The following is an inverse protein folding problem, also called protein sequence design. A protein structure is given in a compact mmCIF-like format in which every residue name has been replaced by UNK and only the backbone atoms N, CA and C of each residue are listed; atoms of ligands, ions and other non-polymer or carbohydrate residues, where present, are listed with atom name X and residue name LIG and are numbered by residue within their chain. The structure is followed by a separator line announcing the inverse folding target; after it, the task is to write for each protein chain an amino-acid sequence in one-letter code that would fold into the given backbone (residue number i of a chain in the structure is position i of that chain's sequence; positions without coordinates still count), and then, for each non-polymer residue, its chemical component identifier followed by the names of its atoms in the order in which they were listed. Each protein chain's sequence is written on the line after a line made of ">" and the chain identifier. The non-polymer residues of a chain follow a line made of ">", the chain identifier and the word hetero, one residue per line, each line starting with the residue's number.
data_IF_262487900983
#
_entry.id   IF_262487900983
#
_cell.length_a   1.000
_cell.length_b   1.000
_cell.length_c   1.000
_cell.angle_alpha   90.00
_cell.angle_beta   90.00
_cell.angle_gamma   90.00
#
_symmetry.space_group_name_H-M   'P 1'
#
loop_
_entity.id
_entity.type
_entity.pdbx_description
1 polymer ?
#
# COMPACT_ATOMS: atom_id res chain seq x y z
N UNK A 1 -9.50 -15.27 -2.23
CA UNK A 1 -9.75 -15.26 -1.45
C UNK A 1 -9.53 -13.64 -0.88
N UNK A 2 -10.60 -13.09 -1.09
CA UNK A 2 -10.01 -11.63 -0.81
C UNK A 2 -9.36 -10.98 0.78
N UNK A 3 -8.07 -10.74 0.52
CA UNK A 3 -7.08 -10.01 1.62
C UNK A 3 -8.23 -8.92 2.17
N UNK A 4 -8.45 -9.00 3.06
CA UNK A 4 -9.76 -7.67 3.47
C UNK A 4 -8.73 -7.31 4.70
N UNK A 5 -8.30 -5.67 4.03
CA UNK A 5 -7.73 -5.41 5.00
C UNK A 5 -8.83 -5.01 6.64
N UNK A 6 -7.92 -4.81 7.52
CA UNK A 6 -8.73 -4.63 8.81
C UNK A 6 -7.57 -3.44 9.50
N UNK A 7 -8.45 -2.56 10.62
CA UNK A 7 -7.52 -2.08 11.12
C UNK A 7 -6.46 -2.13 12.03
N UNK A 8 -6.34 -3.28 11.89
CA UNK A 8 -4.79 -3.83 12.64
C UNK A 8 -4.23 -4.03 11.70
N UNK A 9 -4.31 -3.60 10.43
CA UNK A 9 -3.17 -3.43 8.94
C UNK A 9 -2.85 -1.82 9.13
N UNK A 10 -3.38 -1.35 10.15
CA UNK A 10 -2.83 0.41 10.25
C UNK A 10 -1.50 0.39 11.06
N UNK A 11 -1.08 0.95 10.57
CA UNK A 11 0.61 1.07 11.00
C UNK A 11 1.44 0.29 10.09
N UNK A 12 1.19 -1.22 9.63
CA UNK A 12 2.20 -1.52 8.94
C UNK A 12 2.80 -0.86 7.82
N UNK A 13 3.93 -2.03 7.73
CA UNK A 13 5.06 -1.46 6.21
C UNK A 13 4.18 -2.20 5.36
N UNK A 14 4.25 -0.82 3.90
CA UNK A 14 3.93 -1.91 2.75
C UNK A 14 5.40 -1.84 1.90
N UNK A 15 5.62 -2.92 1.25
CA UNK A 15 6.53 -3.74 0.56
C UNK A 15 6.11 -4.28 -0.68
N UNK A 16 7.09 -4.28 -2.11
CA UNK A 16 6.83 -4.54 -3.10
C UNK A 16 6.61 -5.96 -3.46
N UNK A 17 6.87 -6.70 -4.43
CA UNK A 17 7.31 -8.28 -5.03
C UNK A 17 8.84 -8.22 -4.69
N UNK A 18 9.48 -6.81 -5.06
CA UNK A 18 10.71 -7.16 -5.04
C UNK A 18 11.44 -6.73 -3.69
N UNK A 19 10.91 -6.71 -2.66
CA UNK A 19 11.60 -6.31 -1.24
C UNK A 19 11.29 -4.96 -0.85
N UNK A 20 11.28 -3.80 -1.73
CA UNK A 20 11.63 -2.69 -1.65
C UNK A 20 10.37 -2.06 -0.65
N UNK A 21 10.45 -1.17 0.07
CA UNK A 21 9.32 -0.83 0.86
C UNK A 21 9.05 0.58 0.32
N UNK A 22 7.44 0.62 -0.20
CA UNK A 22 7.07 1.78 -0.63
C UNK A 22 6.25 2.59 0.42
N UNK A 23 6.11 2.31 1.27
CA UNK A 23 5.52 3.13 2.83
C UNK A 23 4.76 2.55 3.77
N UNK A 24 3.63 3.24 4.35
CA UNK A 24 3.15 2.75 5.80
C UNK A 24 1.67 3.00 5.29
N UNK A 25 1.19 1.95 5.60
CA UNK A 25 -0.64 2.23 6.28
C UNK A 25 -0.57 3.12 7.39
N UNK A 26 -1.61 3.78 6.74
CA UNK A 26 -1.75 5.56 7.39
C UNK A 26 -3.31 5.33 8.30
N UNK A 27 -4.22 4.32 7.02
CA UNK A 27 -5.39 4.11 7.86
C UNK A 27 -6.50 2.94 6.68
N UNK A 28 -7.20 2.35 7.28
CA UNK A 28 -8.16 1.47 6.81
C UNK A 28 -9.36 1.81 6.60
N UNK A 29 -10.29 1.73 5.41
CA UNK A 29 -11.62 2.50 5.31
C UNK A 29 -12.38 1.94 4.74
N UNK A 30 -13.52 1.16 4.63
CA UNK A 30 -14.06 0.43 3.89
C UNK A 30 -14.09 -0.76 3.38
N UNK A 31 -12.21 -1.05 3.95
CA UNK A 31 -11.86 -2.70 3.57
C UNK A 31 -11.00 -2.19 2.73
N UNK A 32 -10.40 -0.89 2.64
CA UNK A 32 -9.00 -0.32 1.78
C UNK A 32 -8.42 0.43 2.43
N UNK A 33 -7.33 -0.53 2.24
CA UNK A 33 -6.18 0.67 3.13
C UNK A 33 -5.68 1.57 2.00
N UNK A 34 -5.20 2.80 3.22
CA UNK A 34 -4.82 3.84 2.47
C UNK A 34 -2.96 4.37 3.05
N UNK A 35 -2.21 3.90 2.14
CA UNK A 35 -1.09 4.26 2.62
C UNK A 35 -0.13 5.07 2.35
N UNK A 36 0.68 5.78 3.24
CA UNK A 36 1.68 7.13 2.80
C UNK A 36 2.76 6.76 2.12
N UNK A 37 3.02 6.91 0.84
CA UNK A 37 4.34 6.28 0.32
C UNK A 37 5.51 7.00 0.61
N UNK A 38 6.52 6.87 0.80
CA UNK A 38 7.56 7.54 1.16
C UNK A 38 8.31 8.41 -0.35
N UNK A 39 8.44 9.47 0.66
CA UNK A 39 8.60 10.55 -0.41
C UNK A 39 9.81 10.02 -1.99
N UNK A 40 10.91 9.26 -1.14
CA UNK A 40 11.98 8.69 -2.09
C UNK A 40 11.34 7.21 -3.05
N UNK A 41 10.46 6.77 -2.87
CA UNK A 41 9.11 5.78 -3.78
C UNK A 41 8.73 6.29 -4.75
N UNK A 42 7.63 7.61 -3.88
CA UNK A 42 6.25 7.91 -4.37
C UNK A 42 6.24 7.99 -5.67
N UNK A 43 7.45 8.53 -6.77
CA UNK A 43 8.06 8.91 -8.20
C UNK A 43 7.23 8.01 -9.08
N UNK A 44 8.49 6.49 -8.53
CA UNK A 44 8.10 5.31 -9.06
C UNK A 44 6.42 4.59 -8.88
N UNK A 45 5.93 4.77 -7.78
CA UNK A 45 4.81 4.10 -7.90
C UNK A 45 3.81 4.81 -8.50
N UNK A 46 3.64 6.12 -8.42
CA UNK A 46 2.92 7.18 -9.13
C UNK A 46 2.78 6.60 -10.43
N UNK A 47 3.90 6.53 -11.19
CA UNK A 47 3.99 5.78 -12.44
C UNK A 47 3.33 4.77 -12.58
N UNK A 48 3.57 3.40 -11.69
CA UNK A 48 3.30 2.53 -12.01
C UNK A 48 1.69 1.80 -11.72
N UNK A 49 1.20 2.68 -10.50
CA UNK A 49 0.00 2.55 -9.87
C UNK A 49 -0.94 3.43 -10.63
N UNK A 50 -0.73 4.45 -11.18
CA UNK A 50 -1.26 5.61 -11.59
C UNK A 50 -2.01 6.51 -11.06
N UNK A 51 -1.64 6.69 -9.87
CA UNK A 51 -1.39 7.64 -8.47
C UNK A 51 -1.49 8.84 -9.42
N UNK A 52 -2.08 9.53 -9.69
CA UNK A 52 -1.79 11.28 -10.42
C UNK A 52 -1.15 11.96 -9.04
N UNK A 53 -0.77 13.45 -9.56
CA UNK A 53 0.04 13.90 -8.97
C UNK A 53 -0.97 14.50 -7.74
N UNK A 54 -1.67 14.39 -7.41
CA UNK A 54 -2.63 15.28 -6.57
C UNK A 54 -1.56 14.98 -4.65
N UNK A 55 -1.16 16.22 -4.35
CA UNK A 55 -1.51 16.86 -3.27
C UNK A 55 -1.71 15.72 -1.97
N UNK A 56 -2.35 14.31 -2.61
CA UNK A 56 -2.94 13.19 -1.25
C UNK A 56 -1.52 12.73 -0.72
N UNK A 57 -1.72 12.55 0.62
CA UNK A 57 -0.64 12.38 1.25
C UNK A 57 -0.74 10.46 1.48
N UNK A 58 -1.71 10.24 1.33
CA UNK A 58 -2.20 9.02 1.17
C UNK A 58 -2.69 8.32 0.03
N UNK A 59 -2.57 7.24 -0.36
CA UNK A 59 -3.54 6.26 -1.85
C UNK A 59 -4.00 5.20 -1.19
N UNK A 60 -5.31 5.05 -1.87
CA UNK A 60 -6.02 3.60 -1.57
C UNK A 60 -5.19 2.80 -2.18
N UNK A 61 -5.43 1.70 -1.36
CA UNK A 61 -4.49 0.07 -2.21
C UNK A 61 -5.71 -1.22 -1.96
N UNK A 62 -5.88 -1.12 -3.01
CA UNK A 62 -7.07 -2.19 -3.16
C UNK A 62 -6.47 -3.79 -3.03
N UNK A 63 -7.09 -4.79 -2.19
CA UNK A 63 -6.62 -6.09 -2.09
C UNK A 63 -6.62 -6.92 -2.89
N UNK A 64 -6.91 -6.45 -4.20
CA UNK A 64 -6.64 -7.01 -5.55
C UNK A 64 -4.91 -6.79 -6.00
N UNK A 65 -4.29 -5.96 -5.41
CA UNK A 65 -3.27 -5.63 -5.50
C UNK A 65 -2.26 -6.34 -4.78
N UNK A 66 -2.70 -6.97 -3.52
CA UNK A 66 -2.16 -7.74 -2.44
C UNK A 66 -1.28 -8.65 -2.84
N UNK A 67 -0.75 -9.33 -2.59
CA UNK A 67 -0.11 -10.57 -2.95
C UNK A 67 0.05 -11.61 -1.17
N UNK A 68 -0.01 -11.08 -0.26
CA UNK A 68 0.08 -11.50 0.93
C UNK A 68 -0.16 -10.40 2.19
N UNK A 69 -0.78 -10.65 3.10
CA UNK A 69 -0.94 -9.26 4.55
C UNK A 69 -0.16 -10.42 5.48
N UNK A 70 1.36 -10.06 6.07
CA UNK A 70 2.27 -10.78 7.51
C UNK A 70 1.45 -10.26 8.28
N UNK A 71 2.06 -10.13 9.49
CA UNK A 71 2.13 -9.35 10.72
C UNK A 71 2.85 -8.12 10.49
N UNK A 72 4.21 -8.39 10.15
CA UNK A 72 5.12 -7.51 9.86
C UNK A 72 4.86 -6.38 8.81
N UNK A 73 4.70 -7.00 7.56
CA UNK A 73 4.47 -5.70 6.35
C UNK A 73 3.29 -7.12 5.66
N UNK A 74 3.03 -5.78 4.28
CA UNK A 74 2.37 -6.20 3.55
C UNK A 74 2.58 -6.12 1.81
N UNK A 75 2.86 -7.48 1.51
CA UNK A 75 3.58 -7.31 0.18
C UNK A 75 2.95 -7.19 -1.15
N UNK A 76 2.85 -6.35 -1.46
CA UNK A 76 1.89 -6.33 -2.97
C UNK A 76 2.39 -7.52 -4.16
N UNK A 77 1.28 -8.04 -5.09
CA UNK A 77 1.62 -9.01 -6.39
C UNK A 77 2.43 -8.29 -7.24
N UNK A 78 2.12 -7.14 -7.17
CA UNK A 78 2.34 -6.24 -8.51
C UNK A 78 3.15 -4.74 -8.33
N UNK A 79 4.29 -4.51 -8.99
CA UNK A 79 4.77 -3.53 -9.29
C UNK A 79 5.10 -3.37 -10.65
#
# INVERSE_FOLDING_TARGET
>A
MCASFTDNDEGKRVVNANGDEIGMVKTVSGGTAHIDPDPGMTDTIKSKLGWGDHDEETYPLDDDDVESITDDEIRLQRL
#
